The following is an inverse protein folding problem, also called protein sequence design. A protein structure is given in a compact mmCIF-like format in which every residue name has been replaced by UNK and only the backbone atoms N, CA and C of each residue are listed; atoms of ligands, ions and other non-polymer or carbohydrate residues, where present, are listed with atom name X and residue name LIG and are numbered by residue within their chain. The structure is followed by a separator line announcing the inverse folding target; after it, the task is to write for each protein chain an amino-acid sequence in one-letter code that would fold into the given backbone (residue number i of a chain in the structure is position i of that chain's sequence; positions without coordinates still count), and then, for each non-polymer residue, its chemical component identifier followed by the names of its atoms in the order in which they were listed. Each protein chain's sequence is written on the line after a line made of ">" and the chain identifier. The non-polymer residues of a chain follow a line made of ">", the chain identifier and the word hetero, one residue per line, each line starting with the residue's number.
data_IF_103590005958
#
_entry.id   IF_103590005958
#
_cell.length_a   1.000
_cell.length_b   1.000
_cell.length_c   1.000
_cell.angle_alpha   90.00
_cell.angle_beta   90.00
_cell.angle_gamma   90.00
#
_symmetry.space_group_name_H-M   'P 1'
#
loop_
_entity.id
_entity.type
_entity.pdbx_description
1 polymer ?
#
# COMPACT_ATOMS: atom_id res chain seq x y z
N UNK A 1 -11.01 34.48 -24.16
CA UNK A 1 -11.78 33.48 -24.62
C UNK A 1 -10.68 32.75 -24.55
N UNK A 2 -11.72 31.00 -23.69
CA UNK A 2 -10.84 29.87 -23.41
C UNK A 2 -11.06 29.24 -24.65
N UNK A 3 -9.72 28.59 -25.26
CA UNK A 3 -9.94 27.81 -26.39
C UNK A 3 -9.90 26.39 -25.45
N UNK A 4 -11.45 25.93 -25.72
CA UNK A 4 -11.48 24.50 -24.96
C UNK A 4 -10.79 22.82 -26.16
N UNK A 5 -10.56 23.81 -27.33
CA UNK A 5 -9.86 22.79 -28.12
C UNK A 5 -8.26 22.48 -27.84
N UNK A 6 -7.92 23.56 -27.10
CA UNK A 6 -6.21 23.19 -26.73
C UNK A 6 -5.62 22.44 -25.68
N UNK A 7 -4.31 22.14 -26.24
CA UNK A 7 -3.57 21.19 -25.32
C UNK A 7 -3.35 21.73 -23.94
N UNK A 8 -4.21 22.23 -23.45
CA UNK A 8 -4.09 22.89 -21.70
C UNK A 8 -5.38 22.37 -21.16
N UNK A 9 -6.64 21.64 -21.74
CA UNK A 9 -7.61 20.71 -21.76
C UNK A 9 -7.64 19.44 -21.75
N UNK A 10 -6.71 19.17 -22.42
CA UNK A 10 -6.33 17.68 -22.65
C UNK A 10 -7.10 16.63 -21.42
N UNK A 11 -7.50 15.66 -21.60
CA UNK A 11 -8.01 15.26 -20.46
C UNK A 11 -6.74 14.77 -20.03
N UNK A 12 -6.42 14.61 -18.51
CA UNK A 12 -5.54 14.01 -18.01
C UNK A 12 -5.52 12.80 -17.30
N UNK A 13 -5.24 11.95 -18.22
CA UNK A 13 -5.16 9.70 -18.31
C UNK A 13 -4.65 9.83 -16.77
N UNK A 14 -5.39 9.60 -16.16
CA UNK A 14 -5.13 9.03 -14.69
C UNK A 14 -4.72 7.49 -15.15
N UNK A 15 -3.38 7.51 -14.47
CA UNK A 15 -3.04 5.91 -14.64
C UNK A 15 -2.96 5.24 -13.34
N UNK A 16 -3.81 3.82 -13.15
CA UNK A 16 -4.13 3.55 -12.17
C UNK A 16 -3.40 2.16 -12.23
N UNK A 17 -2.67 1.71 -10.65
CA UNK A 17 -1.73 0.91 -10.51
C UNK A 17 -2.07 -0.37 -11.16
N UNK A 18 -0.81 -0.75 -11.63
CA UNK A 18 -1.49 -2.44 -12.35
C UNK A 18 -1.95 -2.80 -13.32
N UNK A 19 -2.75 -1.26 -13.94
CA UNK A 19 -3.50 -1.22 -14.85
C UNK A 19 -5.30 -1.50 -14.35
N UNK A 20 -5.45 -1.35 -12.81
CA UNK A 20 -6.39 -2.22 -12.12
C UNK A 20 -6.34 -3.70 -12.11
N UNK A 21 -5.51 -4.23 -12.41
CA UNK A 21 -5.34 -5.83 -11.97
C UNK A 21 -4.51 -6.24 -10.94
N UNK A 22 -5.39 -6.74 -10.12
CA UNK A 22 -4.51 -7.41 -8.82
C UNK A 22 -3.59 -8.77 -9.26
N UNK A 23 -2.42 -8.72 -7.97
CA UNK A 23 -1.41 -9.69 -8.38
C UNK A 23 -0.37 -9.24 -8.41
N UNK A 24 1.10 -10.15 -8.83
CA UNK A 24 2.30 -9.68 -8.58
C UNK A 24 2.46 -8.35 -9.24
N UNK A 25 2.83 -7.60 -8.73
CA UNK A 25 3.42 -6.24 -9.58
C UNK A 25 5.18 -6.10 -9.75
N UNK A 26 5.78 -6.38 -10.77
CA UNK A 26 7.21 -6.56 -10.78
C UNK A 26 7.72 -4.95 -11.38
N UNK A 27 9.08 -4.92 -10.77
CA UNK A 27 9.92 -4.18 -10.97
C UNK A 27 9.71 -2.27 -10.27
N UNK A 28 8.60 -2.61 -9.15
CA UNK A 28 8.24 -1.16 -8.56
C UNK A 28 9.72 -0.56 -7.56
N UNK A 29 9.25 0.99 -7.75
CA UNK A 29 10.29 1.26 -6.59
C UNK A 29 9.05 1.55 -5.40
N UNK A 30 9.71 2.33 -4.76
CA UNK A 30 9.09 2.33 -3.23
C UNK A 30 9.57 3.99 -2.72
N UNK A 31 8.98 4.56 -1.93
CA UNK A 31 9.32 5.68 -1.44
C UNK A 31 8.38 6.11 0.04
N UNK A 32 9.13 6.35 0.81
CA UNK A 32 8.53 6.75 2.39
C UNK A 32 8.18 8.12 2.37
N UNK A 33 6.94 8.39 2.85
CA UNK A 33 6.11 9.77 3.19
C UNK A 33 6.22 9.34 4.50
N UNK A 34 6.56 10.75 5.13
CA UNK A 34 6.37 10.85 6.83
C UNK A 34 4.58 11.68 6.30
N UNK A 35 3.88 11.26 6.94
CA UNK A 35 2.55 12.15 7.11
C UNK A 35 2.16 12.43 8.30
N UNK A 36 2.02 14.12 8.49
CA UNK A 36 1.48 15.02 9.43
C UNK A 36 0.36 14.33 10.02
N UNK A 37 0.12 14.09 11.24
CA UNK A 37 -1.35 14.13 12.14
C UNK A 37 -1.98 15.02 12.53
N UNK A 38 -2.05 16.49 11.54
CA UNK A 38 -2.42 16.73 11.44
C UNK A 38 -3.87 16.79 11.71
N UNK A 39 -4.14 16.58 13.05
CA UNK A 39 -5.80 16.66 13.46
C UNK A 39 -6.90 15.54 13.12
N UNK A 40 -5.80 14.29 12.66
CA UNK A 40 -6.37 13.14 12.28
C UNK A 40 -5.92 11.67 12.79
N UNK A 41 -6.24 11.78 14.01
CA UNK A 41 -5.77 10.46 14.87
C UNK A 41 -5.85 8.89 13.88
N UNK A 42 -6.34 8.72 12.80
CA UNK A 42 -6.28 7.91 11.71
C UNK A 42 -5.47 8.16 10.46
N UNK A 43 -4.94 9.39 10.43
CA UNK A 43 -3.78 9.42 9.39
C UNK A 43 -2.52 8.57 9.61
N UNK A 44 -2.25 7.86 8.89
CA UNK A 44 -1.04 6.74 8.89
C UNK A 44 0.36 8.07 8.90
N UNK A 45 1.33 7.48 9.96
CA UNK A 45 2.46 8.20 10.27
C UNK A 45 3.41 8.23 9.64
N UNK A 46 3.46 7.19 8.18
CA UNK A 46 4.14 6.69 7.42
C UNK A 46 3.26 6.25 6.10
N UNK A 47 3.46 6.39 4.80
CA UNK A 47 3.05 5.83 3.62
C UNK A 47 4.37 5.35 3.33
N UNK A 48 4.57 4.47 2.65
CA UNK A 48 5.58 3.11 1.94
C UNK A 48 4.43 3.43 0.76
N UNK A 49 5.00 4.35 -0.50
CA UNK A 49 4.28 4.25 -1.75
C UNK A 49 4.97 3.55 -2.93
N UNK A 50 4.35 2.52 -3.35
CA UNK A 50 4.67 1.60 -4.49
C UNK A 50 4.66 2.35 -6.03
N UNK A 51 5.53 2.15 -6.65
CA UNK A 51 5.64 3.11 -8.16
C UNK A 51 5.53 2.16 -9.44
N UNK A 52 4.43 1.98 -10.62
CA UNK A 52 5.21 0.61 -11.24
C UNK A 52 6.00 1.11 -12.19
N UNK A 53 5.92 0.25 -13.52
CA UNK A 53 6.57 1.15 -14.26
C UNK A 53 6.65 2.00 -15.26
N UNK A 54 5.20 2.53 -15.49
CA UNK A 54 3.99 3.22 -15.57
C UNK A 54 3.91 4.46 -14.67
N UNK A 55 4.35 4.48 -14.03
CA UNK A 55 4.36 5.99 -12.72
C UNK A 55 2.84 5.84 -11.89
N UNK A 56 2.11 4.91 -12.25
CA UNK A 56 0.97 4.70 -11.39
C UNK A 56 1.52 4.20 -9.92
N UNK A 57 0.76 4.75 -9.36
CA UNK A 57 1.21 4.37 -7.84
C UNK A 57 0.07 4.00 -6.67
N UNK A 58 0.51 2.86 -5.69
CA UNK A 58 -0.11 2.12 -4.58
C UNK A 58 0.24 2.88 -3.39
N UNK A 59 -0.37 2.94 -2.05
CA UNK A 59 0.57 2.94 -1.10
C UNK A 59 -0.23 1.72 0.06
N UNK A 60 0.49 2.00 0.92
CA UNK A 60 0.78 0.91 2.34
C UNK A 60 1.13 1.60 3.33
N UNK A 61 -0.13 2.44 4.53
CA UNK A 61 -0.37 2.74 5.50
C UNK A 61 0.52 2.10 6.81
N UNK A 62 1.29 3.18 7.18
CA UNK A 62 2.02 2.38 8.59
C UNK A 62 1.32 3.22 9.94
N UNK A 63 0.25 3.19 10.46
CA UNK A 63 -0.03 4.57 11.55
C UNK A 63 0.14 3.25 12.69
N UNK A 64 -0.51 3.88 14.01
CA UNK A 64 -0.37 3.65 15.25
C UNK A 64 -1.95 3.12 15.57
N UNK A 65 -2.24 2.22 15.95
CA UNK A 65 -3.64 1.76 15.66
C UNK A 65 -4.27 0.57 17.20
N UNK A 66 -2.75 0.32 18.08
CA UNK A 66 -2.51 -0.05 19.32
C UNK A 66 -2.40 -1.68 18.86
N UNK A 67 -1.92 -2.22 17.64
CA UNK A 67 -1.22 -3.33 17.45
C UNK A 67 -0.13 -3.28 16.94
N UNK A 68 0.72 -3.06 17.89
CA UNK A 68 2.56 -2.68 17.63
C UNK A 68 2.79 -4.01 17.17
N UNK A 69 3.18 -5.26 17.43
CA UNK A 69 3.64 -6.40 16.86
C UNK A 69 3.28 -6.71 15.31
N UNK A 70 2.14 -6.38 14.93
CA UNK A 70 1.68 -6.21 13.26
C UNK A 70 2.33 -4.94 12.96
N UNK A 71 2.49 -4.03 13.64
CA UNK A 71 2.95 -2.22 13.02
C UNK A 71 4.77 -2.87 12.57
N UNK A 72 5.31 -3.49 13.86
CA UNK A 72 6.81 -3.13 13.37
C UNK A 72 7.32 -4.81 12.12
N UNK A 73 6.75 -5.59 12.62
CA UNK A 73 6.45 -6.82 11.49
C UNK A 73 6.21 -6.22 10.13
N UNK A 74 5.40 -5.67 10.23
CA UNK A 74 5.32 -4.66 8.67
C UNK A 74 6.36 -4.19 8.20
N UNK A 75 6.92 -3.30 8.96
CA UNK A 75 7.58 -2.23 8.96
C UNK A 75 9.26 -2.77 8.34
N UNK A 76 9.40 -3.62 9.80
CA UNK A 76 10.72 -5.00 9.43
C UNK A 76 10.69 -5.39 8.04
N UNK A 77 9.90 -6.05 7.40
CA UNK A 77 9.49 -6.88 6.67
C UNK A 77 10.02 -5.87 5.16
N UNK A 78 9.68 -4.73 4.90
CA UNK A 78 9.78 -3.66 4.10
C UNK A 78 11.41 -3.16 4.61
N UNK A 79 11.63 -3.47 5.61
CA UNK A 79 13.20 -2.88 5.65
C UNK A 79 14.50 -4.24 5.37
N UNK A 80 13.74 -5.49 5.68
CA UNK A 80 14.58 -6.52 5.03
C UNK A 80 14.41 -6.68 3.62
N UNK A 81 13.19 -6.61 2.97
CA UNK A 81 13.25 -6.20 1.54
C UNK A 81 14.53 -5.34 1.09
N UNK A 82 14.49 -4.12 1.49
CA UNK A 82 15.20 -3.10 1.15
C UNK A 82 17.01 -3.59 1.70
N UNK A 83 17.39 -4.14 2.90
CA UNK A 83 18.71 -4.13 3.79
C UNK A 83 19.05 -5.48 3.49
N UNK A 84 18.28 -5.95 3.22
CA UNK A 84 18.67 -7.68 3.30
C UNK A 84 17.92 -8.57 4.10
N UNK A 85 17.57 -9.69 4.27
CA UNK A 85 17.38 -10.86 5.34
C UNK A 85 18.31 -10.74 6.74
N UNK A 86 19.42 -10.13 6.78
CA UNK A 86 20.03 -10.51 7.75
C UNK A 86 20.69 -9.10 8.45
N UNK A 87 20.08 -8.14 7.82
CA UNK A 87 20.35 -6.87 8.57
C UNK A 87 19.83 -6.39 9.56
N UNK A 88 20.80 -6.39 10.48
CA UNK A 88 20.55 -6.20 12.27
C UNK A 88 19.96 -4.33 12.21
N UNK A 89 18.88 -4.80 12.68
CA UNK A 89 17.90 -3.23 12.85
C UNK A 89 18.53 -2.70 14.06
N UNK A 90 18.61 -1.36 14.75
CA UNK A 90 18.75 -0.89 16.35
C UNK A 90 18.05 -1.14 17.09
N UNK A 91 18.35 -0.99 18.22
CA UNK A 91 17.28 -1.13 19.37
C UNK A 91 16.44 -0.13 19.13
N UNK A 92 15.25 0.26 19.79
CA UNK A 92 14.55 1.13 20.04
C UNK A 92 13.71 1.03 21.60
N UNK A 93 13.61 2.51 21.70
CA UNK A 93 12.90 2.55 22.97
C UNK A 93 11.23 2.38 23.14
N UNK A 94 10.50 2.69 21.92
CA UNK A 94 9.33 2.34 21.99
C UNK A 94 8.65 2.02 20.76
N UNK A 95 8.11 1.50 20.37
CA UNK A 95 7.23 1.40 19.44
C UNK A 95 7.11 2.79 18.03
N UNK A 96 6.33 3.97 18.68
CA UNK A 96 7.24 5.11 17.67
C UNK A 96 8.46 5.09 17.30
N UNK A 97 9.76 5.27 18.29
CA UNK A 97 11.06 4.95 18.07
C UNK A 97 11.21 4.04 16.68
N UNK A 98 10.75 2.68 17.04
CA UNK A 98 11.13 1.48 16.62
C UNK A 98 10.61 1.94 14.69
N UNK A 99 9.56 2.44 14.85
CA UNK A 99 8.71 2.75 13.30
C UNK A 99 9.77 3.61 12.54
N UNK A 100 9.77 4.97 13.49
CA UNK A 100 11.08 6.45 13.16
C UNK A 100 12.38 5.74 12.76
N UNK A 101 13.09 4.98 13.10
CA UNK A 101 14.39 4.14 12.61
C UNK A 101 14.33 3.70 11.72
N UNK A 102 13.01 2.28 11.71
CA UNK A 102 12.72 1.14 10.22
C UNK A 102 12.40 2.51 8.80
N UNK A 103 11.82 3.43 9.00
CA UNK A 103 11.28 3.57 7.95
C UNK A 103 12.41 4.76 7.44
N UNK A 104 13.27 5.48 8.27
CA UNK A 104 14.89 6.31 8.39
C UNK A 104 15.74 5.43 7.45
N UNK A 105 15.73 4.13 7.25
CA UNK A 105 16.94 3.24 7.10
C UNK A 105 16.28 2.73 5.76
N UNK A 106 14.83 2.68 5.82
CA UNK A 106 14.19 2.36 4.19
C UNK A 106 14.33 3.48 3.47
N UNK A 107 14.16 4.86 3.87
CA UNK A 107 14.29 5.70 2.76
C UNK A 107 15.74 6.20 2.32
N UNK A 108 16.28 5.75 3.49
CA UNK A 108 17.60 6.24 2.85
C UNK A 108 18.56 5.29 2.08
N UNK A 109 17.73 3.63 2.20
CA UNK A 109 18.50 2.97 1.58
C UNK A 109 17.60 2.41 -0.05
N UNK A 110 16.47 2.76 -0.29
CA UNK A 110 15.66 2.59 -0.93
C UNK A 110 15.95 3.19 -2.44
N UNK A 111 16.62 4.09 -2.61
CA UNK A 111 16.67 4.72 -3.86
C UNK A 111 17.50 4.22 -4.92
N UNK A 112 17.37 4.12 -5.91
CA UNK A 112 17.76 3.53 -7.33
C UNK A 112 17.46 1.27 -7.55
N UNK A 113 16.42 1.32 -6.03
CA UNK A 113 16.27 -0.46 -5.94
C UNK A 113 15.54 -0.53 -6.38
N UNK A 114 14.74 -1.66 -6.76
CA UNK A 114 13.44 -2.11 -7.70
C UNK A 114 13.20 -3.56 -6.75
N UNK A 115 11.48 -3.68 -6.33
CA UNK A 115 10.54 -4.69 -6.04
C UNK A 115 9.94 -5.10 -6.47
N UNK A 116 9.54 -6.16 -6.14
CA UNK A 116 7.94 -6.75 -6.66
C UNK A 116 7.03 -6.69 -5.29
N UNK A 117 5.61 -6.08 -6.08
CA UNK A 117 4.65 -6.30 -4.70
C UNK A 117 3.76 -6.96 -5.14
N UNK A 118 2.90 -7.24 -4.22
CA UNK A 118 1.59 -7.62 -4.74
C UNK A 118 0.38 -7.02 -4.25
N UNK A 119 -0.88 -6.72 -4.83
CA UNK A 119 -1.48 -5.65 -4.60
C UNK A 119 -3.30 -6.42 -4.79
N UNK A 120 -4.20 -6.19 -4.09
CA UNK A 120 -5.67 -7.30 -4.11
C UNK A 120 -6.73 -5.55 -4.14
N UNK A 121 -7.68 -6.48 -4.38
CA UNK A 121 -8.98 -5.71 -4.10
C UNK A 121 -9.69 -6.47 -2.67
N UNK A 122 -8.44 -6.30 -1.64
CA UNK A 122 -8.73 -6.92 -0.43
C UNK A 122 -8.95 -8.50 -0.56
N UNK A 123 -9.52 -9.20 0.83
CA UNK A 123 -9.58 -10.53 0.95
C UNK A 123 -11.10 -11.12 1.03
N UNK A 124 -11.28 -11.69 0.37
CA UNK A 124 -12.93 -12.42 0.52
C UNK A 124 -13.32 -12.59 1.54
N UNK A 125 -12.66 -13.68 2.28
CA UNK A 125 -13.10 -14.10 3.89
C UNK A 125 -12.36 -12.61 4.91
N UNK A 126 -12.31 -12.10 4.62
CA UNK A 126 -12.05 -10.37 5.66
C UNK A 126 -12.82 -9.26 5.34
N UNK A 127 -12.26 -9.08 4.32
CA UNK A 127 -12.56 -7.33 3.86
C UNK A 127 -12.54 -6.84 2.63
N UNK A 128 -13.13 -7.39 1.62
CA UNK A 128 -13.29 -7.23 -0.07
C UNK A 128 -13.11 -5.35 -0.28
N UNK A 129 -12.36 -4.93 -1.10
CA UNK A 129 -11.86 -3.19 -1.36
C UNK A 129 -12.91 -3.06 -2.46
N UNK A 130 -12.91 -1.99 -2.96
CA UNK A 130 -13.53 -1.51 -4.25
C UNK A 130 -12.07 -0.67 -4.98
N UNK A 131 -11.07 -0.45 -4.15
CA UNK A 131 -10.44 -0.07 -4.35
C UNK A 131 -8.73 -1.12 -4.69
N UNK A 132 -7.61 -1.27 -5.52
CA UNK A 132 -6.88 -2.11 -5.39
C UNK A 132 -5.75 -1.22 -4.61
N UNK A 133 -5.40 -2.15 -3.52
CA UNK A 133 -4.50 -1.78 -2.42
C UNK A 133 -3.44 -3.17 -2.14
N UNK A 134 -2.15 -2.38 -2.03
CA UNK A 134 -1.21 -3.16 -1.76
C UNK A 134 -1.58 -4.42 -0.44
N UNK A 135 -1.27 -5.52 -0.63
CA UNK A 135 -1.40 -6.28 0.05
C UNK A 135 -1.10 -6.51 1.78
N UNK A 136 -2.08 -6.84 2.61
CA UNK A 136 -1.59 -6.35 3.95
C UNK A 136 -0.11 -7.49 4.70
N UNK A 137 0.00 -8.45 3.71
CA UNK A 137 0.90 -9.65 4.72
C UNK A 137 1.74 -10.19 2.81
N UNK A 138 2.95 -10.22 3.30
CA UNK A 138 3.99 -10.59 2.23
C UNK A 138 3.19 -9.87 1.20
N UNK A 139 3.74 -8.55 1.07
CA UNK A 139 3.76 -7.86 -0.23
C UNK A 139 4.74 -7.30 -0.70
N UNK A 140 6.20 -7.36 -0.39
CA UNK A 140 7.44 -7.28 -1.10
C UNK A 140 8.39 -8.02 -0.86
N UNK A 141 9.30 -7.33 -2.29
CA UNK A 141 10.57 -8.67 -1.80
C UNK A 141 11.16 -7.71 -3.13
N UNK A 142 12.42 -8.34 -2.77
CA UNK A 142 13.46 -7.55 -3.64
C UNK A 142 13.08 -8.39 -5.14
N UNK A 143 13.44 -6.99 -6.72
CA UNK A 143 13.04 -7.41 -7.71
C UNK A 143 14.07 -8.82 -7.93
N UNK A 144 14.88 -9.26 -7.26
CA UNK A 144 15.75 -9.90 -7.99
C UNK A 144 16.18 -11.27 -7.16
N UNK A 145 14.88 -11.59 -6.09
CA UNK A 145 14.68 -12.70 -5.40
C UNK A 145 14.85 -14.04 -6.46
N UNK A 146 15.31 -14.88 -6.09
CA UNK A 146 15.69 -16.38 -6.48
C UNK A 146 13.73 -17.00 -6.43
N UNK A 147 13.82 -16.96 -5.28
CA UNK A 147 12.30 -17.95 -4.87
C UNK A 147 10.95 -16.71 -4.59
N UNK A 148 10.44 -16.60 -5.17
CA UNK A 148 9.07 -15.95 -4.48
C UNK A 148 8.44 -15.94 -3.63
N UNK A 149 7.94 -15.14 -2.94
CA UNK A 149 7.02 -15.67 -1.81
C UNK A 149 5.68 -15.03 -2.13
N UNK A 150 5.45 -13.86 -3.21
CA UNK A 150 4.65 -13.26 -3.21
C UNK A 150 3.69 -14.16 -4.89
N UNK A 151 2.64 -14.43 -4.37
CA UNK A 151 1.86 -15.66 -5.16
C UNK A 151 0.34 -15.26 -4.04
N UNK A 152 -0.58 -15.95 -5.16
CA UNK A 152 -2.29 -15.56 -4.55
C UNK A 152 -2.38 -16.43 -3.29
N UNK A 153 -3.09 -15.80 -2.45
CA UNK A 153 -3.27 -16.49 -1.15
C UNK A 153 -5.04 -16.79 -0.88
N UNK A 154 -5.33 -17.57 -0.65
CA UNK A 154 -6.74 -17.98 -0.10
C UNK A 154 -7.69 -16.44 0.00
N UNK A 155 -8.72 -16.82 -0.50
CA UNK A 155 -9.00 -15.37 -0.80
C UNK A 155 -9.02 -13.77 -1.36
N UNK A 156 -7.78 -13.72 -2.13
CA UNK A 156 -7.01 -12.65 -2.57
C UNK A 156 -8.31 -12.47 -3.97
N UNK A 157 -8.90 -11.30 -3.81
CA UNK A 157 -9.53 -10.83 -4.98
C UNK A 157 -8.55 -10.03 -5.51
N UNK A 158 -8.78 -10.27 -7.16
CA UNK A 158 -7.76 -10.12 -7.92
C UNK A 158 -8.27 -9.05 -8.90
N UNK A 159 -9.61 -8.94 -9.00
CA UNK A 159 -10.61 -8.32 -9.77
C UNK A 159 -11.30 -7.68 -8.96
N UNK A 160 -11.98 -6.29 -9.46
CA UNK A 160 -12.64 -5.57 -8.70
C UNK A 160 -14.17 -6.11 -8.58
N UNK A 161 -14.96 -6.40 -7.04
CA UNK A 161 -15.89 -7.25 -7.50
C UNK A 161 -16.96 -5.96 -8.11
N UNK A 162 -17.88 -6.78 -8.53
CA UNK A 162 -18.85 -6.18 -8.68
C UNK A 162 -20.10 -5.14 -7.77
N UNK A 163 -20.16 -4.18 -7.33
CA UNK A 163 -20.88 -3.67 -6.44
C UNK A 163 -22.70 -4.35 -6.95
N UNK A 164 -22.72 -4.87 -6.27
CA UNK A 164 -24.37 -4.96 -5.86
C UNK A 164 -24.86 -3.69 -6.37
N UNK A 165 -26.00 -2.87 -7.31
CA UNK A 165 -26.17 -2.04 -7.27
C UNK A 165 -26.93 -1.68 -6.34
N UNK A 166 -26.77 -0.52 -5.63
CA UNK A 166 -27.84 0.28 -4.67
C UNK A 166 -28.97 0.15 -4.22
N UNK A 167 -29.02 -1.28 -3.93
CA UNK A 167 -30.55 -1.43 -3.18
C UNK A 167 -31.26 -0.43 -2.68
N UNK A 168 -32.16 -0.16 -2.78
CA UNK A 168 -33.06 0.55 -1.96
C UNK A 168 -33.04 0.19 -0.24
N UNK A 169 -32.49 -0.52 -0.03
CA UNK A 169 -31.90 -0.53 1.27
C UNK A 169 -30.37 -0.37 1.42
N UNK A 170 -30.15 0.21 0.97
CA UNK A 170 -28.98 0.92 1.11
C UNK A 170 -28.46 1.57 1.95
N UNK A 171 -29.22 2.64 2.63
CA UNK A 171 -29.64 3.35 3.66
C UNK A 171 -29.14 3.01 4.94
N UNK A 172 -29.50 1.82 5.07
CA UNK A 172 -29.90 1.61 6.65
C UNK A 172 -28.31 0.71 7.26
N UNK A 173 -27.60 0.36 5.96
CA UNK A 173 -26.38 -0.62 6.82
C UNK A 173 -24.67 0.39 5.86
N UNK A 174 -24.68 1.06 5.32
CA UNK A 174 -23.66 1.46 4.60
C UNK A 174 -23.00 2.52 5.16
N UNK A 175 -23.10 3.39 5.98
CA UNK A 175 -22.96 4.10 7.07
C UNK A 175 -21.71 4.19 7.99
N UNK A 176 -22.35 2.19 8.42
CA UNK A 176 -21.17 1.71 8.80
C UNK A 176 -20.28 1.31 8.61
N UNK A 177 -20.33 0.73 7.12
CA UNK A 177 -19.25 -0.15 6.30
C UNK A 177 -18.18 1.28 5.99
N UNK A 178 -18.83 2.03 6.09
CA UNK A 178 -18.07 3.00 5.82
C UNK A 178 -16.14 3.40 6.74
N UNK A 179 -17.08 3.49 7.63
CA UNK A 179 -16.32 3.88 8.92
C UNK A 179 -15.52 2.46 9.21
N UNK A 180 -15.63 1.44 9.12
CA UNK A 180 -14.53 0.20 8.82
C UNK A 180 -13.18 0.46 8.17
N UNK A 181 -13.36 0.95 7.11
CA UNK A 181 -12.16 1.05 6.60
C UNK A 181 -10.79 2.09 7.27
N UNK A 182 -11.02 2.25 8.22
CA UNK A 182 -9.72 3.03 8.68
C UNK A 182 -9.07 2.18 9.39
#
# INVERSE_FOLDING_TARGET
>A
MIDLNGSDFAEKVVKVFNNGVGGKVENVTIKVEKKSLDGHAQAPDFNVVFTDSEGASANSGFYYNGNEQILISRALHVGRAVLGAEYVFPAAESTKDALNKIMKLIKDNSEGKLFNTFCTYGNANYKPSQYLNIRFFDFIEPADVENTRLRVKNGDLLEKVAQDEPSTKAGSGDAVAADDWV
#
